data_IF_965565518844
#
_entry.id   IF_965565518844
#
_cell.length_a   1.000
_cell.length_b   1.000
_cell.length_c   1.000
_cell.angle_alpha   90.00
_cell.angle_beta   90.00
_cell.angle_gamma   90.00
#
_symmetry.space_group_name_H-M   'P 1'
#
loop_
_entity.id
_entity.type
_entity.pdbx_description
1 polymer ?
#
# COMPACT_ATOMS: atom_id res chain seq x y z
N UNK A 1 -7.84 27.70 2.71
CA UNK A 1 -7.69 26.19 1.70
C UNK A 1 -7.24 25.87 2.90
N UNK A 2 -8.48 25.08 2.71
CA UNK A 2 -8.27 23.63 3.96
C UNK A 2 -7.65 22.32 3.47
N UNK A 3 -6.62 22.30 3.23
CA UNK A 3 -5.66 21.11 2.97
C UNK A 3 -4.70 21.46 3.93
N UNK A 4 -4.52 20.12 5.14
CA UNK A 4 -3.73 20.52 5.75
C UNK A 4 -2.46 20.04 5.30
N UNK A 5 -2.28 21.18 4.31
CA UNK A 5 -0.40 21.36 3.62
C UNK A 5 0.66 22.63 3.80
N UNK A 6 0.19 22.95 5.63
CA UNK A 6 0.98 23.29 5.84
C UNK A 6 2.18 22.86 6.95
N UNK A 7 2.13 21.40 7.15
CA UNK A 7 2.70 19.98 7.96
C UNK A 7 3.34 19.43 7.14
N UNK A 8 4.50 18.93 7.63
CA UNK A 8 5.57 17.94 7.36
C UNK A 8 4.83 16.72 7.31
N UNK A 9 4.91 16.17 6.05
CA UNK A 9 4.62 14.38 5.92
C UNK A 9 4.51 13.44 7.31
N UNK A 10 5.53 13.38 8.24
CA UNK A 10 5.32 12.70 9.09
C UNK A 10 4.42 13.42 10.08
N UNK A 11 3.71 14.55 10.48
CA UNK A 11 2.82 14.79 11.35
C UNK A 11 1.49 14.23 10.82
N UNK A 12 1.14 14.35 9.43
CA UNK A 12 -0.30 14.00 9.10
C UNK A 12 -0.11 12.61 8.79
N UNK A 13 0.72 11.91 8.76
CA UNK A 13 0.86 10.78 8.56
C UNK A 13 0.64 9.48 10.42
N UNK A 14 0.79 10.34 11.56
CA UNK A 14 1.11 10.40 12.50
C UNK A 14 -0.80 10.72 12.77
N UNK A 15 -1.49 11.50 12.49
CA UNK A 15 -2.63 12.03 12.40
C UNK A 15 -3.60 11.08 12.05
N UNK A 16 -3.46 10.11 11.31
CA UNK A 16 -4.01 8.95 10.47
C UNK A 16 -3.93 8.07 11.48
N UNK A 17 -3.31 7.62 12.31
CA UNK A 17 -2.97 6.41 12.73
C UNK A 17 -3.21 7.02 14.51
N UNK A 18 -3.98 7.73 14.87
CA UNK A 18 -4.64 7.86 15.90
C UNK A 18 -5.74 7.27 16.02
N UNK A 19 -6.23 6.09 17.31
CA UNK A 19 -6.80 5.11 17.62
C UNK A 19 -8.81 5.78 17.37
N UNK A 20 -8.91 6.93 17.70
CA UNK A 20 -9.63 7.94 18.63
C UNK A 20 -10.55 7.96 16.61
N UNK A 21 -11.69 8.10 17.32
CA UNK A 21 -12.85 8.47 16.05
C UNK A 21 -13.01 10.55 15.62
N UNK A 22 -12.62 10.41 14.26
CA UNK A 22 -13.42 12.00 14.45
C UNK A 22 -14.26 12.28 13.92
N UNK A 23 -15.35 11.41 13.81
CA UNK A 23 -16.97 11.51 13.72
C UNK A 23 -17.78 12.06 15.06
N UNK A 24 -17.51 11.30 16.54
CA UNK A 24 -17.60 11.58 17.69
C UNK A 24 -17.85 12.34 18.42
N UNK A 25 -18.56 13.38 19.02
CA UNK A 25 -18.45 14.86 19.76
C UNK A 25 -17.96 14.95 21.36
N UNK A 26 -16.75 15.65 21.48
CA UNK A 26 -15.97 15.59 22.49
C UNK A 26 -16.25 15.57 24.12
N UNK A 27 -17.51 15.27 24.05
CA UNK A 27 -18.83 15.27 25.21
C UNK A 27 -18.73 13.71 25.44
N UNK A 28 -18.97 12.48 24.92
CA UNK A 28 -18.72 11.26 25.09
C UNK A 28 -16.97 10.81 25.17
N UNK A 29 -17.05 9.69 26.41
CA UNK A 29 -15.77 9.39 26.54
C UNK A 29 -14.92 8.57 25.52
N UNK A 30 -15.51 8.74 23.75
CA UNK A 30 -15.18 8.37 22.99
C UNK A 30 -14.44 8.84 21.73
N UNK A 31 -14.87 10.21 22.07
CA UNK A 31 -14.20 11.23 21.33
C UNK A 31 -12.61 11.46 21.21
N UNK A 32 -11.64 11.80 20.05
CA UNK A 32 -10.64 12.19 20.91
C UNK A 32 -10.39 13.40 21.71
N UNK A 33 -9.91 13.78 22.82
CA UNK A 33 -9.15 13.50 23.96
C UNK A 33 -9.05 15.52 23.24
N UNK A 34 -8.98 16.38 24.38
CA UNK A 34 -8.71 17.74 24.08
C UNK A 34 -7.26 17.72 23.58
N UNK A 35 -5.94 17.07 23.97
CA UNK A 35 -4.84 17.47 23.03
C UNK A 35 -4.69 16.43 21.37
N UNK A 36 -5.61 16.06 21.13
CA UNK A 36 -5.53 15.63 19.92
C UNK A 36 -6.25 16.30 18.82
N UNK A 37 -7.36 17.73 19.75
CA UNK A 37 -7.72 18.58 18.61
C UNK A 37 -7.42 19.36 17.75
N UNK A 38 -5.83 19.00 17.42
CA UNK A 38 -5.17 19.28 16.64
C UNK A 38 -5.34 19.13 15.08
N UNK A 39 -5.33 17.95 15.16
CA UNK A 39 -5.64 16.51 14.37
C UNK A 39 -7.47 16.85 13.68
N UNK A 40 -8.33 17.01 14.64
CA UNK A 40 -9.82 17.11 14.07
C UNK A 40 -10.04 18.36 13.67
N UNK A 41 -9.39 19.53 14.28
CA UNK A 41 -9.75 21.06 13.91
C UNK A 41 -9.01 21.33 12.50
N UNK A 42 -7.92 20.23 12.11
CA UNK A 42 -7.58 20.58 10.34
C UNK A 42 -8.31 19.56 9.18
N UNK A 43 -9.10 18.95 10.16
CA UNK A 43 -10.02 18.16 8.97
C UNK A 43 -11.55 18.22 9.25
N UNK A 44 -11.72 18.64 10.33
CA UNK A 44 -13.44 18.97 10.47
C UNK A 44 -13.55 20.29 10.41
N UNK A 45 -12.71 21.44 10.57
CA UNK A 45 -12.49 23.17 10.22
C UNK A 45 -13.14 23.54 11.26
N UNK A 46 -13.01 24.62 11.81
CA UNK A 46 -13.28 25.45 13.19
C UNK A 46 -15.04 25.20 13.47
N UNK A 47 -15.77 24.90 12.23
CA UNK A 47 -17.28 25.30 12.26
C UNK A 47 -18.29 24.14 12.78
N UNK A 48 -17.09 23.02 12.15
CA UNK A 48 -18.18 21.51 11.72
C UNK A 48 -18.70 21.47 10.41
N UNK A 49 -19.30 22.48 9.84
CA UNK A 49 -20.09 22.31 8.43
C UNK A 49 -19.93 22.11 7.51
N UNK A 50 -18.36 21.11 7.41
CA UNK A 50 -17.68 20.51 6.35
C UNK A 50 -17.98 18.71 7.19
N UNK A 51 -18.80 18.05 5.89
CA UNK A 51 -18.38 16.64 5.88
C UNK A 51 -16.99 16.28 6.13
N UNK A 52 -16.50 15.63 7.29
CA UNK A 52 -15.13 14.91 7.66
C UNK A 52 -14.74 14.49 5.75
N UNK A 53 -15.82 13.35 5.67
CA UNK A 53 -15.88 12.45 4.40
C UNK A 53 -15.09 13.20 2.94
N UNK A 54 -15.97 14.52 3.13
CA UNK A 54 -15.32 15.14 1.95
C UNK A 54 -14.03 15.82 1.63
N UNK A 55 -13.54 16.34 3.21
CA UNK A 55 -12.09 16.78 3.07
C UNK A 55 -11.52 15.81 3.05
N UNK A 56 -11.23 14.83 3.71
CA UNK A 56 -10.45 13.74 3.33
C UNK A 56 -10.60 12.69 2.54
N UNK A 57 -11.91 12.69 1.53
CA UNK A 57 -11.67 12.93 -0.41
C UNK A 57 -11.15 13.78 -0.97
N UNK A 58 -11.03 14.90 -0.93
CA UNK A 58 -10.17 15.98 -1.65
C UNK A 58 -9.02 15.73 -0.87
N UNK A 59 -8.55 15.53 0.12
CA UNK A 59 -7.01 15.10 0.15
C UNK A 59 -6.62 14.87 -0.77
N UNK A 60 -7.45 13.10 -0.53
CA UNK A 60 -7.05 12.03 -1.38
C UNK A 60 -6.82 12.09 -2.55
N UNK A 61 -7.73 12.96 -3.30
CA UNK A 61 -7.48 13.39 -4.76
C UNK A 61 -6.27 13.76 -5.08
N UNK A 62 -6.36 15.17 -4.51
CA UNK A 62 -5.22 16.31 -4.41
C UNK A 62 -3.80 15.84 -4.09
N UNK A 63 -3.74 14.67 -3.22
CA UNK A 63 -2.58 14.23 -2.79
C UNK A 63 -1.56 13.08 -3.96
N UNK A 64 -2.78 12.35 -4.39
CA UNK A 64 -3.12 11.50 -5.23
C UNK A 64 -2.22 12.02 -6.77
N UNK A 65 -2.92 13.43 -7.19
CA UNK A 65 -2.30 14.63 -8.42
C UNK A 65 -1.11 14.99 -8.32
N UNK A 66 -0.90 15.47 -6.92
CA UNK A 66 0.02 15.86 -6.53
C UNK A 66 1.22 14.59 -6.86
N UNK A 67 1.09 13.58 -6.27
CA UNK A 67 1.93 12.75 -5.98
C UNK A 67 2.57 12.15 -7.57
N UNK A 68 1.83 12.23 -8.38
CA UNK A 68 2.03 11.90 -10.01
C UNK A 68 3.28 13.16 -10.37
N UNK A 69 2.37 14.74 -10.14
CA UNK A 69 3.48 14.87 -10.59
C UNK A 69 4.93 15.38 -10.26
N UNK A 70 4.93 15.01 -8.84
CA UNK A 70 6.03 14.43 -8.12
C UNK A 70 7.37 13.72 -8.74
N UNK A 71 6.18 12.80 -8.65
CA UNK A 71 7.29 11.27 -9.86
C UNK A 71 7.62 12.22 -11.05
N UNK A 72 7.60 12.67 -11.45
CA UNK A 72 7.88 13.14 -12.72
C UNK A 72 9.00 14.32 -12.57
N UNK A 73 9.08 14.99 -11.97
CA UNK A 73 10.32 15.95 -11.13
C UNK A 73 11.29 14.73 -11.53
N UNK A 74 12.52 15.95 -12.10
CA UNK A 74 13.93 15.22 -11.90
C UNK A 74 14.52 15.55 -10.29
N UNK A 75 13.83 14.86 -9.57
CA UNK A 75 13.95 14.98 -8.20
C UNK A 75 14.26 13.88 -7.48
N UNK A 76 15.49 13.47 -6.56
CA UNK A 76 15.59 11.89 -6.21
C UNK A 76 14.65 12.39 -4.96
N UNK A 77 13.51 11.80 -5.44
CA UNK A 77 12.54 11.59 -4.38
C UNK A 77 12.09 9.86 -4.37
N UNK A 78 11.74 9.49 -3.21
CA UNK A 78 11.47 8.27 -3.32
C UNK A 78 9.73 8.40 -3.34
N UNK A 79 9.42 7.06 -4.25
CA UNK A 79 7.48 6.73 -4.58
C UNK A 79 6.51 6.28 -3.23
N UNK A 80 7.79 6.01 -2.05
CA UNK A 80 7.06 4.52 -1.52
C UNK A 80 6.51 6.00 -0.49
N UNK A 81 6.85 6.71 -0.20
CA UNK A 81 6.11 7.55 0.78
C UNK A 81 4.56 8.15 0.81
N UNK A 82 5.36 8.73 -0.55
CA UNK A 82 3.39 9.78 -0.96
C UNK A 82 2.14 8.02 -1.08
N UNK A 83 2.68 6.74 -1.57
CA UNK A 83 1.75 6.04 -1.66
C UNK A 83 1.42 5.46 -0.39
N UNK A 84 2.34 5.57 0.74
CA UNK A 84 1.61 4.86 2.03
C UNK A 84 0.56 5.82 2.63
N UNK A 85 1.07 7.09 2.45
CA UNK A 85 0.12 8.02 3.00
C UNK A 85 -1.39 8.06 2.09
N UNK A 86 -1.10 7.95 1.04
CA UNK A 86 -2.87 7.45 0.33
C UNK A 86 -3.64 5.82 0.68
N UNK A 87 -2.48 5.48 0.90
CA UNK A 87 -3.31 4.17 1.57
C UNK A 87 -3.50 4.53 3.16
N UNK A 88 -3.20 5.40 3.74
CA UNK A 88 -3.22 5.28 5.44
C UNK A 88 -4.28 6.28 4.87
N UNK A 89 -4.55 7.26 4.25
CA UNK A 89 -6.18 7.99 4.13
C UNK A 89 -6.86 7.18 3.76
N UNK A 90 -7.08 6.15 2.49
CA UNK A 90 -8.13 5.46 2.06
C UNK A 90 -8.51 4.81 3.38
N UNK A 91 -7.30 4.16 3.99
CA UNK A 91 -8.12 2.90 4.99
C UNK A 91 -8.69 3.48 6.21
N UNK A 92 -8.32 5.28 6.74
CA UNK A 92 -9.19 5.62 7.30
C UNK A 92 -10.06 5.88 7.37
N UNK A 93 -10.66 6.62 5.95
CA UNK A 93 -11.77 6.81 5.36
C UNK A 93 -12.76 5.54 5.73
N UNK A 94 -12.24 4.16 5.13
CA UNK A 94 -12.64 3.21 5.30
C UNK A 94 -13.20 2.84 6.92
N UNK A 95 -12.26 2.99 7.88
CA UNK A 95 -12.52 2.85 9.39
C UNK A 95 -14.01 3.76 9.84
N UNK A 96 -13.89 5.16 9.45
CA UNK A 96 -14.50 5.88 9.67
C UNK A 96 -16.49 5.74 9.01
N UNK A 97 -15.82 5.12 8.03
CA UNK A 97 -17.02 4.51 7.69
C UNK A 97 -18.01 3.46 7.89
N UNK A 98 -16.94 2.63 8.36
CA UNK A 98 -17.36 1.38 9.15
C UNK A 98 -18.06 1.37 10.58
N UNK A 99 -17.41 2.73 11.67
CA UNK A 99 -17.88 3.06 12.70
C UNK A 99 -19.35 3.68 12.48
N UNK A 100 -19.61 4.38 11.36
CA UNK A 100 -20.98 4.90 10.68
C UNK A 100 -22.02 4.25 10.80
N UNK A 101 -21.40 2.88 10.08
CA UNK A 101 -22.55 1.83 9.66
C UNK A 101 -22.74 0.75 11.03
N UNK A 102 -22.05 0.76 11.88
CA UNK A 102 -21.96 -0.48 13.15
C UNK A 102 -21.51 0.79 14.44
N UNK A 103 -22.58 1.76 14.63
CA UNK A 103 -22.45 2.25 15.87
C UNK A 103 -22.31 1.34 17.16
N UNK A 104 -22.71 0.86 17.62
CA UNK A 104 -22.74 -0.55 18.77
C UNK A 104 -21.24 -1.07 18.73
N UNK A 105 -20.56 -1.31 18.05
CA UNK A 105 -19.24 -2.27 17.44
C UNK A 105 -19.74 -3.38 16.72
N UNK A 106 -19.18 -4.11 15.87
CA UNK A 106 -19.41 -5.23 15.69
C UNK A 106 -19.48 -6.55 16.71
N UNK A 107 -20.89 -6.97 16.47
CA UNK A 107 -21.20 -8.06 17.44
C UNK A 107 -20.35 -9.33 17.18
N UNK A 108 -19.46 -9.67 17.55
CA UNK A 108 -18.54 -11.17 17.33
C UNK A 108 -18.98 -11.93 18.68
N UNK A 109 -20.12 -11.58 18.93
CA UNK A 109 -20.72 -13.24 20.33
C UNK A 109 -20.88 -12.40 21.34
N UNK A 110 -20.16 -12.58 22.68
CA UNK A 110 -20.55 -11.83 23.96
C UNK A 110 -19.47 -10.58 24.63
N UNK A 111 -18.93 -10.24 23.35
CA UNK A 111 -17.85 -8.81 23.63
C UNK A 111 -18.56 -8.15 22.34
N UNK A 112 -18.72 -6.60 22.28
CA UNK A 112 -19.04 -5.95 21.43
C UNK A 112 -17.41 -5.02 21.40
N UNK A 113 -16.82 -5.92 20.23
CA UNK A 113 -15.66 -5.22 20.21
C UNK A 113 -15.71 -3.81 19.10
N UNK A 114 -15.49 -2.31 19.57
CA UNK A 114 -15.43 -1.23 19.26
C UNK A 114 -14.49 -1.22 17.82
N UNK A 115 -14.76 -0.51 16.78
CA UNK A 115 -13.98 -0.55 15.69
C UNK A 115 -12.90 1.11 15.99
N UNK A 116 -11.61 0.83 15.90
CA UNK A 116 -10.46 1.53 16.17
C UNK A 116 -9.96 2.01 14.64
N UNK A 117 -10.59 3.18 14.27
CA UNK A 117 -9.98 3.21 12.56
C UNK A 117 -8.75 3.66 12.16
N UNK A 118 -7.96 3.54 13.46
CA UNK A 118 -6.15 4.09 13.05
C UNK A 118 -5.66 2.52 12.85
N UNK A 119 -6.40 1.85 12.93
CA UNK A 119 -5.93 -0.10 12.48
C UNK A 119 -5.96 -0.14 11.13
N UNK A 120 -7.57 0.37 10.33
CA UNK A 120 -7.82 0.36 9.19
C UNK A 120 -6.73 1.41 8.32
N UNK A 121 -6.48 2.58 8.82
CA UNK A 121 -5.67 3.50 8.37
C UNK A 121 -4.23 2.95 8.38
N UNK A 122 -3.84 1.96 9.19
CA UNK A 122 -2.56 1.06 8.99
C UNK A 122 -2.63 0.34 7.43
N UNK A 123 -3.66 -0.77 7.86
CA UNK A 123 -3.59 -1.47 6.99
C UNK A 123 -3.87 -1.22 5.48
N UNK A 124 -4.46 -0.21 5.10
CA UNK A 124 -4.75 0.31 4.04
C UNK A 124 -3.35 0.75 3.39
N UNK A 125 -2.69 1.43 4.46
CA UNK A 125 -1.24 2.07 4.37
C UNK A 125 -0.27 0.89 3.88
N UNK A 126 -0.51 -0.20 4.43
CA UNK A 126 0.16 -1.38 4.13
C UNK A 126 -0.14 -1.98 2.80
N UNK A 127 -1.34 -2.28 2.73
CA UNK A 127 -1.84 -2.80 1.49
C UNK A 127 -1.35 -2.20 0.30
N UNK A 128 -2.17 -0.74 0.16
CA UNK A 128 -1.85 -0.16 -1.09
C UNK A 128 -0.27 -0.06 -1.20
N UNK A 129 0.74 0.37 -0.68
CA UNK A 129 1.89 0.08 -0.56
C UNK A 129 2.66 -1.20 -1.38
N UNK A 130 2.08 -2.16 0.01
CA UNK A 130 2.44 -3.70 -0.23
C UNK A 130 2.06 -3.86 -2.35
N UNK A 131 0.77 -3.32 -2.67
CA UNK A 131 -0.17 -3.71 -3.68
C UNK A 131 0.76 -3.18 -5.01
N UNK A 132 1.50 -1.91 -4.49
CA UNK A 132 1.74 -0.68 -5.64
C UNK A 132 3.99 -1.00 -5.88
N UNK A 133 3.92 -1.63 -4.98
CA UNK A 133 5.78 -2.29 -5.21
C UNK A 133 5.90 -3.72 -5.32
N UNK A 134 4.63 -4.49 -5.40
CA UNK A 134 4.94 -5.85 -5.15
C UNK A 134 5.67 -6.30 -4.38
N UNK A 135 6.05 -5.91 -3.57
CA UNK A 135 6.14 -6.42 -2.12
C UNK A 135 5.16 -6.95 -0.71
N UNK A 136 5.82 -7.98 0.09
CA UNK A 136 5.15 -8.44 1.01
C UNK A 136 5.65 -7.82 2.04
N UNK A 137 7.05 -7.09 1.91
CA UNK A 137 7.82 -7.08 2.99
C UNK A 137 7.44 -5.52 3.94
N UNK A 138 6.50 -5.17 3.35
CA UNK A 138 5.79 -3.58 3.20
C UNK A 138 5.20 -3.95 4.72
N UNK A 139 3.90 -5.32 5.06
CA UNK A 139 3.53 -5.49 6.11
C UNK A 139 4.33 -5.84 7.32
N UNK A 140 5.38 -5.86 6.81
CA UNK A 140 6.26 -6.52 7.99
C UNK A 140 7.12 -5.15 8.66
N UNK A 141 7.77 -4.18 7.89
CA UNK A 141 7.54 -2.79 8.26
C UNK A 141 6.68 -1.85 8.42
N UNK A 142 5.36 -2.26 8.53
CA UNK A 142 4.59 -1.56 9.21
C UNK A 142 4.09 -2.30 10.61
N UNK A 143 4.06 -3.51 10.59
CA UNK A 143 4.22 -3.93 11.55
C UNK A 143 5.19 -3.80 12.52
N UNK A 144 6.61 -3.57 12.28
CA UNK A 144 8.01 -3.14 13.38
C UNK A 144 7.45 -1.77 13.96
N UNK A 145 6.91 -1.19 13.40
CA UNK A 145 6.66 0.67 13.39
C UNK A 145 5.36 0.80 14.16
N UNK A 146 4.04 -0.49 14.55
CA UNK A 146 2.97 -0.23 15.26
C UNK A 146 3.40 -1.16 16.29
N UNK A 147 4.08 -2.06 16.60
CA UNK A 147 4.67 -2.78 17.26
C UNK A 147 3.47 -3.80 18.31
N UNK A 148 2.64 -3.99 17.64
CA UNK A 148 1.25 -5.19 17.94
C UNK A 148 1.40 -6.39 16.67
N UNK A 149 1.92 -7.60 17.53
CA UNK A 149 1.64 -9.09 16.70
C UNK A 149 0.74 -9.27 16.49
N UNK A 150 -0.72 -8.95 17.57
CA UNK A 150 -2.24 -9.41 17.48
C UNK A 150 -2.50 -9.11 15.87
N UNK A 151 -2.11 -7.66 15.15
CA UNK A 151 -2.63 -7.25 14.34
C UNK A 151 -1.68 -7.84 12.88
N UNK A 152 -0.93 -8.87 13.08
CA UNK A 152 -0.04 -9.24 11.74
C UNK A 152 -0.82 -10.13 10.90
N UNK A 153 -1.09 -10.92 11.27
CA UNK A 153 -2.06 -12.21 10.21
C UNK A 153 -3.38 -11.14 9.32
N UNK A 154 -4.54 -10.36 9.49
CA UNK A 154 -5.30 -9.92 8.84
C UNK A 154 -4.81 -9.05 7.96
N UNK A 155 -3.29 -8.37 8.75
CA UNK A 155 -2.68 -6.68 7.27
C UNK A 155 -2.43 -7.43 6.12
N UNK A 156 -1.12 -8.65 7.06
CA UNK A 156 -0.37 -9.75 5.98
C UNK A 156 -1.44 -10.45 5.12
N UNK A 157 -2.67 -10.90 5.63
CA UNK A 157 -3.52 -11.30 4.15
C UNK A 157 -4.18 -9.94 3.40
N UNK A 158 -4.38 -9.16 3.83
CA UNK A 158 -5.08 -8.05 2.92
C UNK A 158 -4.01 -7.30 1.68
N UNK A 159 -2.34 -7.24 2.51
CA UNK A 159 -1.86 -7.14 1.51
C UNK A 159 -1.52 -7.88 0.48
N UNK A 160 -1.44 -9.16 0.43
CA UNK A 160 -1.23 -10.52 0.07
C UNK A 160 -2.50 -10.28 -1.22
N UNK A 161 -3.70 -9.90 -0.49
CA UNK A 161 -4.94 -10.03 -1.86
C UNK A 161 -4.43 -9.05 -2.40
N UNK A 162 -4.32 -7.82 -1.76
CA UNK A 162 -3.64 -6.67 -2.77
C UNK A 162 -2.89 -6.56 -3.65
N UNK A 163 -1.40 -7.48 -3.68
CA UNK A 163 -0.25 -7.97 -4.64
C UNK A 163 -0.66 -8.71 -5.43
N UNK A 164 -2.25 -9.72 -5.06
CA UNK A 164 -2.21 -10.79 -6.04
C UNK A 164 -3.00 -10.29 -6.87
N UNK A 165 -4.06 -8.99 -6.34
CA UNK A 165 -4.84 -8.33 -7.32
C UNK A 165 -4.07 -7.16 -7.84
N UNK A 166 -3.21 -6.84 -7.96
CA UNK A 166 -2.27 -6.15 -8.64
C UNK A 166 -1.60 -6.38 -9.18
N UNK A 167 -1.42 -7.55 -9.28
CA UNK A 167 0.16 -8.34 -10.17
C UNK A 167 -0.67 -9.05 -11.31
N UNK A 168 -1.82 -8.91 -11.28
CA UNK A 168 -3.01 -9.50 -12.35
C UNK A 168 -3.42 -8.50 -13.06
N UNK A 169 -3.33 -7.46 -12.51
CA UNK A 169 -3.98 -5.99 -13.67
C UNK A 169 -2.84 -5.13 -14.47
N UNK A 170 -1.41 -4.68 -13.69
CA UNK A 170 -0.20 -3.94 -14.10
C UNK A 170 0.95 -4.89 -13.16
N UNK A 171 1.89 -4.57 -14.38
CA UNK A 171 3.44 -4.61 -13.38
C UNK A 171 3.84 -3.88 -12.12
N UNK A 172 4.62 -3.89 -11.68
CA UNK A 172 4.76 -3.16 -10.72
C UNK A 172 5.48 -1.69 -11.22
N UNK A 173 5.57 -0.76 -10.04
CA UNK A 173 6.08 0.50 -10.00
C UNK A 173 7.03 0.78 -11.03
N UNK A 174 8.34 -0.13 -10.24
CA UNK A 174 9.83 -0.06 -10.39
C UNK A 174 9.80 -0.96 -11.66
N UNK A 175 9.41 -1.74 -12.57
CA UNK A 175 9.07 -2.44 -13.70
C UNK A 175 8.77 -1.23 -14.78
N UNK A 176 7.37 -0.56 -14.35
CA UNK A 176 7.73 0.33 -15.18
C UNK A 176 8.47 1.88 -15.43
N UNK A 177 9.28 1.89 -14.27
CA UNK A 177 10.10 2.79 -14.60
C UNK A 177 11.23 2.54 -15.27
N UNK A 178 11.85 1.06 -14.78
CA UNK A 178 12.76 0.52 -15.57
C UNK A 178 12.26 0.60 -17.00
N UNK A 179 11.33 -0.20 -17.76
CA UNK A 179 10.92 0.16 -18.98
C UNK A 179 10.73 1.99 -19.83
N UNK A 180 10.23 2.43 -19.32
CA UNK A 180 10.06 3.84 -19.59
C UNK A 180 11.38 4.40 -19.71
N UNK A 181 12.58 4.28 -18.80
CA UNK A 181 13.77 4.49 -18.52
C UNK A 181 14.82 3.94 -19.56
N UNK A 182 14.48 2.68 -20.70
CA UNK A 182 14.89 1.87 -21.48
C UNK A 182 16.57 1.39 -21.01
N UNK A 183 16.16 0.89 -19.60
CA UNK A 183 17.58 0.50 -18.80
C UNK A 183 17.62 -1.08 -19.73
N UNK A 184 18.62 -1.58 -20.01
CA UNK A 184 19.05 -3.03 -20.73
C UNK A 184 19.22 -3.55 -19.04
N UNK A 185 17.67 -3.98 -18.98
CA UNK A 185 17.60 -5.32 -17.82
C UNK A 185 17.31 -6.17 -18.19
N UNK A 186 18.03 -7.44 -17.62
CA UNK A 186 17.81 -9.03 -18.09
C UNK A 186 16.48 -9.32 -16.88
N UNK A 187 15.01 -9.39 -18.20
CA UNK A 187 14.35 -9.91 -17.27
C UNK A 187 14.23 -10.93 -16.54
N UNK A 188 13.22 -10.86 -15.02
CA UNK A 188 13.43 -12.20 -14.37
C UNK A 188 12.84 -13.60 -14.73
N UNK A 189 13.84 -14.32 -14.95
CA UNK A 189 13.60 -15.58 -15.27
C UNK A 189 12.47 -16.33 -14.11
N UNK A 190 10.80 -16.44 -14.48
CA UNK A 190 10.37 -17.18 -13.52
C UNK A 190 10.60 -18.12 -13.02
N UNK A 191 10.46 -18.75 -12.03
CA UNK A 191 11.14 -20.10 -11.46
C UNK A 191 10.51 -21.34 -12.66
N UNK A 192 9.67 -21.10 -13.33
CA UNK A 192 9.19 -21.86 -14.31
C UNK A 192 10.01 -22.32 -15.58
N UNK A 193 10.14 -20.78 -16.31
CA UNK A 193 11.45 -21.09 -17.18
C UNK A 193 12.93 -21.35 -17.08
N UNK A 194 13.56 -21.14 -15.65
CA UNK A 194 14.79 -21.51 -15.27
C UNK A 194 14.97 -23.05 -15.34
N UNK A 195 14.04 -23.53 -14.79
CA UNK A 195 13.74 -25.15 -14.39
C UNK A 195 13.96 -25.76 -16.42
N UNK A 196 13.33 -25.60 -17.12
CA UNK A 196 13.19 -25.62 -18.91
C UNK A 196 14.72 -24.83 -19.69
N UNK A 197 14.75 -23.70 -19.01
CA UNK A 197 16.32 -23.59 -19.38
C UNK A 197 18.14 -24.00 -19.39
N UNK A 198 17.87 -24.25 -18.08
CA UNK A 198 18.83 -25.59 -17.52
C UNK A 198 18.13 -26.53 -18.11
N UNK A 199 17.00 -27.34 -18.63
CA UNK A 199 16.81 -28.47 -18.90
C UNK A 199 17.70 -28.87 -20.17
N UNK A 200 17.06 -27.35 -21.10
CA UNK A 200 17.56 -27.34 -22.42
C UNK A 200 18.94 -27.09 -22.74
N UNK A 201 19.20 -26.38 -21.76
CA UNK A 201 21.64 -25.96 -21.69
C UNK A 201 21.61 -27.57 -21.44
N UNK A 202 21.86 -28.21 -20.19
CA UNK A 202 21.76 -29.78 -19.83
C UNK A 202 21.61 -30.59 -20.99
N UNK A 203 20.37 -30.34 -21.52
CA UNK A 203 20.24 -31.71 -22.49
C UNK A 203 21.04 -31.23 -23.98
N UNK A 204 21.43 -30.12 -24.35
CA UNK A 204 22.23 -29.87 -25.39
C UNK A 204 24.14 -30.31 -25.19
N UNK A 205 24.32 -30.35 -23.92
CA UNK A 205 25.72 -30.82 -23.94
C UNK A 205 25.41 -32.06 -23.51
N UNK A 206 24.18 -32.45 -23.24
CA UNK A 206 24.56 -34.29 -23.00
C UNK A 206 23.90 -34.83 -24.34
N UNK A 207 23.45 -34.15 -25.20
CA UNK A 207 23.43 -34.59 -26.52
C UNK A 207 23.66 -34.07 -27.70
N UNK A 208 25.41 -33.75 -27.54
CA UNK A 208 26.35 -33.71 -28.31
C UNK A 208 25.68 -34.16 -30.10
N UNK A 209 25.50 -33.63 -31.35
CA UNK A 209 25.02 -33.90 -32.42
C UNK A 209 26.44 -34.45 -33.19
N UNK A 210 26.57 -36.04 -32.62
CA UNK A 210 27.93 -36.18 -33.97
C UNK A 210 28.21 -37.20 -34.22
N UNK A 211 27.46 -37.64 -35.04
CA UNK A 211 28.49 -38.60 -35.95
C UNK A 211 27.78 -38.34 -37.22
N UNK A 212 28.61 -38.13 -38.31
CA UNK A 212 29.93 -38.48 -39.36
C UNK A 212 29.02 -39.97 -39.79
N UNK A 213 28.44 -39.68 -40.64
CA UNK A 213 28.82 -40.43 -41.66
C UNK A 213 28.38 -39.56 -43.28
N UNK A 214 28.82 -39.32 -44.14
CA UNK A 214 30.15 -40.19 -44.75
C UNK A 214 31.29 -39.29 -45.29
N UNK A 215 32.63 -39.43 -45.39
CA UNK A 215 33.73 -39.62 -45.62
C UNK A 215 33.26 -40.41 -46.94
N UNK A 216 33.70 -40.50 -48.18
CA UNK A 216 34.00 -41.11 -49.58
C UNK A 216 32.77 -41.92 -49.81
N UNK A 217 32.61 -41.43 -50.95
CA UNK A 217 31.84 -41.72 -52.04
C UNK A 217 31.52 -40.61 -52.86
N UNK A 218 32.48 -39.57 -53.98
CA UNK A 218 33.15 -40.25 -54.88
C UNK A 218 34.04 -38.88 -55.94
N UNK A 219 35.46 -39.65 -55.64
CA UNK A 219 36.18 -39.52 -56.95
C UNK A 219 35.45 -38.22 -57.86
#
# INVERSE_FOLDING_TARGET
MYLGGEQAFSHTLHDFFISCSWLENTNNSDGCGSAEKFGRANWAGPDNNINIFYSLAAFQVAYFFLSIIASTLPVPAGIFMPVFVIGAAFGRTVGELLRLNYPNGVIEGILTTRVHPGIYAVAGAAAFCGAVTHTVSVAVIVFELTGQLVLLIPVMIAVLVANAVCSYLQPSIYDSIIKIKHLPYLPDISHSSSIVIFGKGFFRELFPKEEYIHQESIN
#
